data_IF_891074234895
#
_entry.id   IF_891074234895
#
_cell.length_a   1.000
_cell.length_b   1.000
_cell.length_c   1.000
_cell.angle_alpha   90.00
_cell.angle_beta   90.00
_cell.angle_gamma   90.00
#
_symmetry.space_group_name_H-M   'P 1'
#
loop_
_entity.id
_entity.type
_entity.pdbx_description
1 polymer ?
#
# COMPACT_ATOMS: atom_id res chain seq x y z
N UNK A 1 38.45 -53.57 -5.31
CA UNK A 1 37.19 -53.34 -7.11
C UNK A 1 37.80 -53.60 -8.21
N UNK A 2 37.59 -54.24 -9.15
CA UNK A 2 38.33 -54.69 -10.66
C UNK A 2 37.49 -53.04 -11.02
N UNK A 3 38.21 -53.03 -12.19
CA UNK A 3 37.80 -51.41 -12.91
C UNK A 3 35.88 -51.92 -13.95
N UNK A 4 36.14 -53.13 -13.79
CA UNK A 4 34.54 -53.50 -14.10
C UNK A 4 33.42 -53.74 -13.12
N UNK A 5 33.49 -53.77 -12.12
CA UNK A 5 33.17 -53.93 -11.09
C UNK A 5 32.86 -51.98 -10.48
N UNK A 6 33.90 -51.64 -10.36
CA UNK A 6 33.50 -49.56 -10.44
C UNK A 6 32.82 -49.38 -11.68
N UNK A 7 33.17 -49.61 -12.88
CA UNK A 7 31.78 -49.59 -13.50
C UNK A 7 30.23 -49.77 -13.60
N UNK A 8 30.22 -50.79 -13.00
CA UNK A 8 28.81 -50.96 -12.36
C UNK A 8 28.41 -50.19 -11.44
N UNK A 9 29.22 -50.13 -10.45
CA UNK A 9 28.89 -49.47 -9.43
C UNK A 9 28.38 -48.27 -9.51
N UNK A 10 29.16 -47.38 -10.48
CA UNK A 10 28.93 -45.95 -11.09
C UNK A 10 27.69 -45.78 -11.23
N UNK A 11 27.29 -46.89 -12.65
CA UNK A 11 25.90 -46.91 -13.01
C UNK A 11 24.99 -46.93 -12.57
N UNK A 12 24.70 -47.94 -11.45
CA UNK A 12 24.13 -48.10 -10.37
C UNK A 12 23.94 -46.82 -9.62
N UNK A 13 24.89 -46.04 -8.97
CA UNK A 13 24.77 -45.44 -7.86
C UNK A 13 25.15 -43.48 -8.72
N UNK A 14 25.87 -43.20 -9.15
CA UNK A 14 26.30 -42.12 -9.69
C UNK A 14 24.76 -41.37 -9.86
N UNK A 15 23.95 -41.59 -10.61
CA UNK A 15 23.37 -40.69 -11.53
C UNK A 15 22.07 -39.58 -10.40
N UNK A 16 21.83 -40.77 -9.39
CA UNK A 16 20.90 -40.19 -8.40
C UNK A 16 21.62 -40.12 -6.68
N UNK A 17 23.00 -39.94 -7.19
CA UNK A 17 23.41 -39.80 -5.13
C UNK A 17 24.26 -38.96 -5.58
N UNK A 18 24.59 -38.01 -4.57
CA UNK A 18 25.71 -36.80 -4.56
C UNK A 18 26.88 -37.43 -4.38
N UNK A 19 27.71 -36.43 -5.22
CA UNK A 19 29.17 -36.71 -5.70
C UNK A 19 30.03 -36.41 -4.06
N UNK A 20 29.74 -36.08 -3.33
CA UNK A 20 30.50 -36.20 -2.14
C UNK A 20 30.20 -36.98 -1.37
N UNK A 21 29.35 -37.74 -1.36
CA UNK A 21 28.63 -38.76 -0.54
C UNK A 21 29.39 -40.24 -1.23
N UNK A 22 29.11 -40.31 -3.22
CA UNK A 22 30.18 -41.50 -3.48
C UNK A 22 31.24 -40.81 -3.48
N UNK A 23 32.17 -40.35 -3.41
CA UNK A 23 33.70 -39.69 -3.69
C UNK A 23 34.07 -40.07 -2.06
N UNK A 24 33.24 -40.09 -0.87
CA UNK A 24 34.10 -40.63 0.88
C UNK A 24 33.74 -42.00 0.43
N UNK A 25 32.80 -42.83 0.04
CA UNK A 25 32.44 -44.38 0.11
C UNK A 25 33.30 -44.85 -0.83
N UNK A 26 33.64 -44.32 -2.07
CA UNK A 26 35.06 -44.72 -2.40
C UNK A 26 36.34 -44.40 -2.02
N UNK A 27 36.24 -43.81 -1.13
CA UNK A 27 38.04 -43.16 -0.72
C UNK A 27 38.70 -42.39 -2.05
N UNK A 28 37.51 -41.48 -2.85
CA UNK A 28 38.40 -40.83 -3.74
C UNK A 28 37.90 -39.26 -3.65
N UNK A 29 38.64 -38.40 -4.83
CA UNK A 29 38.13 -37.16 -4.53
C UNK A 29 37.07 -36.46 -5.50
N UNK A 30 36.36 -35.91 -5.44
CA UNK A 30 34.79 -35.58 -6.42
C UNK A 30 35.59 -35.47 -7.37
N UNK A 31 36.62 -34.51 -7.56
CA UNK A 31 37.16 -34.60 -9.26
C UNK A 31 37.02 -35.47 -9.71
N UNK A 32 37.75 -36.74 -8.89
CA UNK A 32 38.53 -37.96 -9.71
C UNK A 32 37.03 -38.55 -9.69
N UNK A 33 35.99 -38.68 -8.91
CA UNK A 33 34.87 -39.43 -9.53
C UNK A 33 33.95 -38.52 -10.77
N UNK A 34 33.78 -37.67 -10.78
CA UNK A 34 33.49 -37.04 -11.99
C UNK A 34 34.06 -37.42 -13.05
N UNK A 35 35.55 -37.53 -13.12
CA UNK A 35 36.19 -37.77 -14.39
C UNK A 35 36.08 -39.42 -14.49
N UNK A 36 36.00 -40.15 -13.75
CA UNK A 36 35.91 -41.76 -13.69
C UNK A 36 34.28 -41.79 -14.42
N UNK A 37 33.12 -40.97 -14.01
CA UNK A 37 31.78 -41.31 -14.35
C UNK A 37 32.30 -40.41 -16.43
N UNK A 38 32.93 -39.57 -16.07
CA UNK A 38 32.91 -39.02 -17.66
C UNK A 38 33.09 -39.93 -18.66
N UNK A 39 34.31 -40.60 -18.43
CA UNK A 39 35.05 -41.36 -18.61
C UNK A 39 34.46 -43.11 -18.90
N UNK A 40 33.67 -42.72 -18.34
CA UNK A 40 32.42 -44.08 -18.51
C UNK A 40 31.08 -43.90 -18.65
N UNK A 41 30.69 -42.54 -19.54
CA UNK A 41 29.83 -42.18 -20.35
C UNK A 41 28.48 -41.80 -19.55
N UNK A 42 29.05 -42.48 -18.06
CA UNK A 42 27.75 -42.06 -17.07
C UNK A 42 27.10 -40.53 -16.69
N UNK A 43 26.08 -40.29 -16.76
CA UNK A 43 25.70 -39.26 -16.12
C UNK A 43 24.57 -38.74 -14.81
N UNK A 44 24.15 -37.58 -14.28
CA UNK A 44 23.24 -37.63 -13.52
C UNK A 44 22.16 -37.68 -14.21
N UNK A 45 21.21 -38.01 -13.55
CA UNK A 45 19.58 -38.52 -14.04
C UNK A 45 18.84 -36.95 -13.74
N UNK A 46 17.83 -36.88 -14.83
CA UNK A 46 17.65 -35.27 -14.71
C UNK A 46 16.65 -35.19 -13.67
N UNK A 47 15.95 -35.87 -12.98
CA UNK A 47 15.45 -36.06 -11.69
C UNK A 47 16.57 -35.25 -10.52
N UNK A 48 17.59 -35.84 -10.31
CA UNK A 48 18.46 -35.41 -9.47
C UNK A 48 18.63 -34.25 -9.85
N UNK A 49 19.15 -33.49 -11.35
CA UNK A 49 19.53 -32.24 -11.70
C UNK A 49 18.04 -31.43 -11.14
N UNK A 50 17.34 -31.62 -11.67
CA UNK A 50 16.17 -30.65 -10.41
C UNK A 50 16.20 -30.67 -9.59
N UNK A 51 16.06 -31.97 -8.85
CA UNK A 51 16.33 -32.07 -7.31
C UNK A 51 17.46 -31.09 -6.80
N UNK A 52 18.24 -31.23 -7.14
CA UNK A 52 20.02 -30.36 -6.91
C UNK A 52 19.66 -28.83 -7.50
N UNK A 53 18.93 -28.63 -8.48
CA UNK A 53 18.97 -26.89 -8.92
C UNK A 53 17.73 -26.11 -7.69
N UNK A 54 16.73 -27.31 -7.37
CA UNK A 54 15.72 -26.58 -6.64
C UNK A 54 16.48 -26.45 -5.12
N UNK A 55 17.27 -27.50 -4.59
CA UNK A 55 18.11 -26.80 -3.54
C UNK A 55 19.15 -25.53 -3.40
N UNK A 56 19.50 -25.52 -4.27
CA UNK A 56 20.58 -24.55 -4.41
C UNK A 56 19.32 -23.37 -4.66
N UNK A 57 18.32 -23.16 -5.55
CA UNK A 57 17.87 -22.18 -5.36
C UNK A 57 17.00 -21.70 -3.97
N UNK A 58 16.34 -22.49 -3.58
CA UNK A 58 15.88 -22.50 -1.69
C UNK A 58 17.07 -22.15 -0.94
N UNK A 59 18.14 -22.16 -1.03
CA UNK A 59 19.44 -22.26 -0.50
C UNK A 59 20.16 -20.52 -0.66
N UNK A 60 19.70 -20.14 -1.97
CA UNK A 60 19.70 -18.87 -2.12
C UNK A 60 19.02 -17.77 -1.78
N UNK A 61 17.80 -18.51 -1.95
CA UNK A 61 16.64 -17.27 -1.53
C UNK A 61 16.65 -17.34 -0.11
N UNK A 62 16.95 -18.16 0.73
CA UNK A 62 17.18 -18.71 2.16
C UNK A 62 18.14 -17.46 2.90
N UNK A 63 19.28 -17.09 1.88
CA UNK A 63 20.84 -16.45 2.32
C UNK A 63 20.57 -14.81 1.90
N UNK A 64 19.28 -15.06 0.75
CA UNK A 64 18.50 -13.44 0.30
C UNK A 64 17.46 -12.90 0.98
N UNK A 65 16.59 -14.23 1.84
CA UNK A 65 16.21 -13.08 3.28
C UNK A 65 16.23 -12.76 4.31
N UNK A 66 17.76 -13.75 4.85
CA UNK A 66 18.46 -13.41 5.70
C UNK A 66 19.22 -11.71 5.67
N UNK A 67 19.72 -11.58 4.10
CA UNK A 67 20.22 -10.19 4.22
C UNK A 67 19.84 -9.02 4.04
N UNK A 68 17.89 -9.23 3.81
CA UNK A 68 16.73 -8.42 3.95
C UNK A 68 16.87 -7.31 5.48
N UNK A 69 16.94 -6.28 5.38
CA UNK A 69 16.24 -5.33 6.41
C UNK A 69 14.67 -5.48 7.50
N UNK A 70 15.10 -6.63 8.54
CA UNK A 70 14.00 -7.27 9.48
C UNK A 70 13.71 -5.73 10.28
N UNK A 71 12.59 -5.40 9.41
CA UNK A 71 11.93 -4.07 10.07
C UNK A 71 10.47 -4.11 10.13
N UNK A 72 9.93 -4.15 10.85
CA UNK A 72 8.36 -4.47 10.60
C UNK A 72 7.74 -2.79 11.26
N UNK A 73 7.24 -2.59 10.32
CA UNK A 73 6.42 -1.32 10.74
C UNK A 73 5.49 -1.72 12.38
N UNK A 74 5.54 -0.39 12.79
CA UNK A 74 4.31 -0.50 14.04
C UNK A 74 3.06 -0.61 13.64
N UNK A 75 2.04 -0.44 14.51
CA UNK A 75 0.97 -0.26 14.24
C UNK A 75 0.57 1.31 13.50
N UNK A 76 0.94 2.00 13.88
CA UNK A 76 0.92 3.30 13.52
C UNK A 76 1.62 3.70 11.98
N UNK A 77 2.44 3.33 12.05
CA UNK A 77 3.84 3.69 10.31
C UNK A 77 2.66 2.24 9.58
N UNK A 78 2.07 0.99 10.16
CA UNK A 78 1.52 0.28 8.92
C UNK A 78 0.26 0.87 8.87
N UNK A 79 -0.46 1.57 9.46
CA UNK A 79 -1.94 2.57 9.01
C UNK A 79 -1.60 3.52 8.06
N UNK A 80 -0.62 4.55 8.21
CA UNK A 80 0.58 5.47 7.18
C UNK A 80 -0.16 4.71 5.91
N UNK A 81 0.79 3.69 6.14
CA UNK A 81 1.05 2.71 4.62
C UNK A 81 -0.40 2.47 3.78
N UNK A 82 -1.00 1.73 4.86
CA UNK A 82 -2.58 1.50 4.26
C UNK A 82 -3.83 2.30 3.72
N UNK A 83 -3.43 3.54 4.54
CA UNK A 83 -4.61 4.74 4.37
C UNK A 83 -3.95 4.95 2.68
N UNK A 84 -2.80 5.55 2.77
CA UNK A 84 -2.12 5.98 1.45
C UNK A 84 -2.12 4.70 0.42
N UNK A 85 -1.75 3.51 0.77
CA UNK A 85 -2.05 2.39 -0.31
C UNK A 85 -3.46 2.63 -0.61
N UNK A 86 -5.17 2.75 0.27
CA UNK A 86 -6.26 3.02 -0.14
C UNK A 86 -6.13 4.61 -1.10
N UNK A 87 -5.44 5.49 -0.55
CA UNK A 87 -5.24 6.90 -1.64
C UNK A 87 -3.98 6.78 -3.01
N UNK A 88 -3.42 7.76 -2.73
CA UNK A 88 -2.37 7.96 -3.79
C UNK A 88 -1.65 7.14 -4.21
N UNK A 89 -0.85 5.99 -2.89
CA UNK A 89 0.34 5.40 -2.23
C UNK A 89 0.25 3.85 -3.47
N UNK A 90 1.60 3.72 -4.13
CA UNK A 90 1.10 2.08 -4.35
C UNK A 90 2.57 1.45 -4.24
N UNK A 91 2.30 0.65 -4.43
CA UNK A 91 3.48 -0.77 -4.50
C UNK A 91 3.86 -0.98 -6.02
N UNK A 92 5.32 -1.50 -5.77
CA UNK A 92 5.87 -1.74 -6.99
C UNK A 92 7.27 -2.68 -7.11
N UNK A 93 7.32 -3.68 -7.79
CA UNK A 93 8.46 -4.32 -8.28
C UNK A 93 9.82 -3.44 -8.54
N UNK A 94 10.76 -2.77 -8.33
CA UNK A 94 12.01 -2.56 -8.89
C UNK A 94 12.35 -3.72 -9.86
N UNK A 95 13.17 -3.59 -11.18
CA UNK A 95 14.09 -4.56 -11.95
C UNK A 95 14.64 -5.26 -11.54
N UNK A 96 14.43 -6.34 -11.53
CA UNK A 96 15.10 -7.68 -10.82
C UNK A 96 14.87 -7.70 -9.21
N UNK A 97 14.53 -6.97 -8.30
CA UNK A 97 13.90 -6.82 -6.93
C UNK A 97 12.84 -8.26 -6.75
N UNK A 98 12.93 -8.79 -5.54
CA UNK A 98 12.21 -9.84 -5.46
C UNK A 98 10.84 -9.29 -4.25
N UNK A 99 11.18 -7.86 -3.63
CA UNK A 99 10.51 -7.40 -2.72
C UNK A 99 10.08 -6.05 -3.36
N UNK A 100 9.07 -6.03 -2.72
CA UNK A 100 8.19 -4.58 -3.17
C UNK A 100 8.49 -3.33 -2.59
N UNK A 101 8.67 -2.09 -2.97
CA UNK A 101 8.68 -1.05 -2.56
C UNK A 101 7.92 0.02 -2.50
N UNK A 102 7.54 1.19 -1.67
CA UNK A 102 6.58 1.69 -1.84
C UNK A 102 6.92 2.85 -2.87
N UNK A 103 5.85 3.31 -3.57
CA UNK A 103 6.31 5.05 -4.44
C UNK A 103 4.48 5.79 -4.18
N UNK A 104 4.74 6.96 -4.20
CA UNK A 104 4.00 7.77 -4.40
C UNK A 104 4.54 9.30 -5.03
N UNK A 105 3.87 9.65 -6.20
CA UNK A 105 4.28 11.05 -7.30
C UNK A 105 3.52 12.00 -6.83
N UNK A 106 3.91 13.51 -6.43
CA UNK A 106 3.21 14.59 -5.80
C UNK A 106 3.39 15.98 -6.39
N UNK A 107 2.56 16.83 -6.73
CA UNK A 107 2.57 18.22 -7.33
C UNK A 107 3.68 18.87 -6.38
N UNK A 108 4.15 19.65 -6.51
CA UNK A 108 5.13 20.98 -5.65
C UNK A 108 4.44 21.25 -4.62
N UNK A 109 3.19 21.49 -4.55
CA UNK A 109 2.03 22.39 -3.61
C UNK A 109 1.65 21.27 -2.55
N UNK A 110 2.22 19.80 -2.58
CA UNK A 110 1.69 18.88 -1.44
C UNK A 110 2.89 18.51 -0.87
N UNK A 111 4.21 19.15 -0.92
CA UNK A 111 5.52 18.52 -0.80
C UNK A 111 5.66 18.45 1.05
N UNK A 112 5.22 19.10 1.59
CA UNK A 112 4.94 19.50 3.12
C UNK A 112 4.07 17.99 3.25
N UNK A 113 3.09 17.64 3.18
CA UNK A 113 2.36 16.64 3.22
C UNK A 113 3.66 15.19 3.04
N UNK A 114 4.42 14.93 1.82
CA UNK A 114 5.16 13.70 1.58
C UNK A 114 5.95 13.91 2.48
N UNK A 115 6.78 15.26 2.73
CA UNK A 115 7.49 15.82 4.12
C UNK A 115 7.34 14.90 5.38
N UNK A 116 6.46 15.28 5.82
CA UNK A 116 5.69 14.66 7.05
C UNK A 116 5.30 13.25 6.85
N UNK A 117 4.69 12.64 5.86
CA UNK A 117 4.27 11.40 5.52
C UNK A 117 5.86 10.52 5.68
N UNK A 118 7.30 11.09 5.48
CA UNK A 118 8.72 10.43 5.19
C UNK A 118 9.22 10.77 6.48
N UNK A 119 9.09 11.63 7.85
CA UNK A 119 9.47 12.06 8.96
C UNK A 119 8.52 10.45 9.35
N UNK A 120 7.64 10.58 9.23
CA UNK A 120 6.89 9.36 10.46
C UNK A 120 7.44 8.03 10.02
N UNK A 121 7.81 7.81 8.69
CA UNK A 121 8.02 6.59 8.08
C UNK A 121 9.33 6.20 7.77
N UNK A 122 10.62 7.34 8.56
CA UNK A 122 11.69 7.67 8.29
C UNK A 122 12.79 6.09 9.37
N UNK A 123 12.09 5.23 10.34
CA UNK A 123 12.42 3.95 10.31
C UNK A 123 12.21 2.77 9.35
N UNK A 124 11.32 3.06 8.87
CA UNK A 124 11.42 2.47 7.35
C UNK A 124 12.17 2.73 6.04
N UNK A 125 12.84 3.75 6.00
CA UNK A 125 14.00 3.98 5.11
C UNK A 125 12.82 4.85 3.94
N UNK A 126 11.62 5.09 4.23
CA UNK A 126 11.19 6.44 3.10
C UNK A 126 11.62 7.44 3.23
N UNK A 127 11.74 8.05 2.08
CA UNK A 127 12.58 9.22 1.66
C UNK A 127 12.12 9.89 0.47
N UNK A 128 12.17 11.50 0.55
CA UNK A 128 11.83 12.22 -0.58
C UNK A 128 13.03 12.22 -1.69
N UNK A 129 12.83 11.53 -3.10
CA UNK A 129 13.62 11.44 -4.15
C UNK A 129 13.17 12.81 -4.93
N UNK A 130 14.77 12.83 -5.95
CA UNK A 130 14.55 14.64 -6.66
C UNK A 130 13.53 14.99 -7.53
N UNK A 131 12.46 13.23 -8.23
CA UNK A 131 11.33 13.44 -8.94
C UNK A 131 9.85 13.64 -8.49
N UNK A 132 10.41 13.99 -6.99
CA UNK A 132 8.88 14.66 -6.43
C UNK A 132 8.31 13.61 -6.18
N UNK A 133 9.24 12.53 -5.70
CA UNK A 133 8.26 10.99 -5.29
C UNK A 133 9.06 11.02 -3.56
N UNK A 134 7.97 10.25 -3.11
CA UNK A 134 8.19 9.32 -1.94
C UNK A 134 8.07 8.23 -2.14
N UNK A 135 9.79 7.58 -1.33
CA UNK A 135 9.69 5.91 -1.75
C UNK A 135 10.41 5.43 -0.34
N UNK A 136 10.27 4.01 -0.63
CA UNK A 136 10.48 2.92 0.46
C UNK A 136 12.05 2.62 0.02
N UNK A 137 12.85 1.78 0.58
CA UNK A 137 13.60 0.54 0.09
C UNK A 137 12.27 -0.70 0.25
N UNK A 138 13.20 -1.74 -0.63
CA UNK A 138 11.97 -2.84 -1.04
C UNK A 138 12.40 -3.66 0.31
N UNK A 139 10.80 -4.11 0.73
CA UNK A 139 11.06 -4.02 1.71
C UNK A 139 10.06 -5.72 1.89
N UNK A 140 10.30 -6.74 2.28
CA UNK A 140 9.08 -7.89 2.92
C UNK A 140 7.66 -7.63 3.53
N UNK A 141 7.83 -6.79 4.49
CA UNK A 141 6.60 -6.21 4.50
C UNK A 141 5.76 -5.44 3.74
N UNK A 142 6.31 -4.79 2.63
CA UNK A 142 5.73 -3.90 1.46
C UNK A 142 5.60 -4.79 0.41
N UNK A 143 6.28 -6.63 0.01
CA UNK A 143 5.73 -7.66 -0.76
C UNK A 143 4.64 -8.25 0.02
N UNK A 144 4.15 -8.27 1.54
CA UNK A 144 3.23 -9.03 1.70
C UNK A 144 2.00 -7.78 1.87
N UNK A 145 2.10 -6.94 1.75
CA UNK A 145 1.36 -5.96 1.68
C UNK A 145 0.70 -5.72 0.00
N UNK A 146 1.54 -5.69 -0.90
CA UNK A 146 1.14 -5.87 -2.19
C UNK A 146 0.52 -6.72 -2.52
N UNK A 147 0.72 -8.61 -2.22
CA UNK A 147 -0.27 -9.76 -1.95
C UNK A 147 -1.91 -9.38 -1.63
N UNK A 148 -1.64 -8.76 -0.17
CA UNK A 148 -2.91 -8.36 0.01
C UNK A 148 -3.64 -7.64 -0.45
N UNK A 149 -2.83 -6.37 -1.21
CA UNK A 149 -3.51 -5.50 -2.36
C UNK A 149 -3.91 -5.49 -3.56
N UNK A 150 -3.23 -6.41 -4.17
CA UNK A 150 -3.22 -6.47 -5.71
C UNK A 150 -3.54 -7.64 -6.42
N UNK A 151 -4.34 -7.84 -7.61
CA UNK A 151 -5.07 -9.08 -7.73
C UNK A 151 -4.36 -8.84 -9.33
N UNK A 152 -4.03 -9.74 -9.89
CA UNK A 152 -3.05 -9.30 -11.65
C UNK A 152 -2.68 -7.65 -11.68
N UNK A 153 -2.09 -7.75 -10.86
CA UNK A 153 -1.26 -5.80 -10.81
C UNK A 153 -2.34 -5.11 -10.53
N UNK A 154 -3.65 -5.40 -10.63
CA UNK A 154 -4.87 -4.18 -10.33
C UNK A 154 -4.84 -4.03 -8.81
N UNK A 155 -4.95 -2.69 -8.19
CA UNK A 155 -5.47 -2.60 -6.62
C UNK A 155 -6.46 -2.41 -6.69
N UNK A 156 -6.81 -3.69 -5.20
CA UNK A 156 -8.02 -4.09 -5.13
C UNK A 156 -8.44 -4.06 -3.78
N UNK A 157 -9.52 -3.75 -3.05
CA UNK A 157 -10.24 -3.71 -1.75
C UNK A 157 -10.77 -4.86 -1.27
N UNK A 158 -10.42 -5.94 -0.30
CA UNK A 158 -11.27 -7.29 0.51
C UNK A 158 -11.61 -6.96 1.70
N UNK A 159 -12.23 -8.12 1.85
CA UNK A 159 -12.87 -7.80 3.38
C UNK A 159 -11.76 -7.88 4.25
N UNK A 160 -10.76 -9.01 3.91
CA UNK A 160 -9.18 -9.21 4.77
C UNK A 160 -8.40 -7.95 4.89
N UNK A 161 -7.82 -7.23 3.27
CA UNK A 161 -7.48 -6.31 3.57
C UNK A 161 -8.06 -4.95 3.92
N UNK A 162 -8.77 -4.47 3.86
CA UNK A 162 -9.64 -3.15 4.67
C UNK A 162 -9.59 -3.31 6.11
N UNK A 163 -9.20 -4.16 7.09
CA UNK A 163 -9.31 -4.56 8.21
C UNK A 163 -7.50 -4.04 8.95
N UNK A 164 -6.74 -3.86 8.08
CA UNK A 164 -5.53 -3.50 8.41
C UNK A 164 -5.83 -1.94 8.69
N UNK A 165 -6.58 -1.24 8.05
CA UNK A 165 -6.87 0.13 8.36
C UNK A 165 -7.74 0.16 10.00
N UNK A 166 -7.08 0.42 11.18
CA UNK A 166 -7.64 0.61 12.13
C UNK A 166 -6.97 1.82 12.92
N UNK A 167 -6.47 2.77 12.28
CA UNK A 167 -5.75 4.15 13.56
C UNK A 167 -5.79 4.89 12.77
N UNK A 168 -6.70 6.36 13.36
CA UNK A 168 -7.17 7.51 13.07
C UNK A 168 -5.79 7.86 12.09
N UNK A 169 -4.65 8.21 12.12
CA UNK A 169 -3.83 8.10 11.51
C UNK A 169 -3.73 7.73 9.67
N UNK A 170 -4.16 6.77 9.57
CA UNK A 170 -4.92 5.56 8.66
C UNK A 170 -5.84 6.74 7.86
N UNK A 171 -6.71 6.60 8.48
CA UNK A 171 -7.87 7.88 7.71
C UNK A 171 -7.55 8.91 7.39
N UNK A 172 -6.34 9.77 8.88
CA UNK A 172 -6.07 10.97 8.13
C UNK A 172 -4.93 10.94 6.54
N UNK A 173 -4.56 10.20 6.38
CA UNK A 173 -3.61 9.22 5.02
C UNK A 173 -4.95 9.81 4.30
N UNK A 174 -5.43 8.51 4.20
CA UNK A 174 -6.86 8.37 3.31
C UNK A 174 -7.50 9.79 2.79
N UNK A 175 -7.75 10.62 3.91
CA UNK A 175 -8.72 11.98 3.52
C UNK A 175 -7.91 12.51 2.69
N UNK A 176 -6.50 12.62 3.58
CA UNK A 176 -5.32 13.34 2.73
C UNK A 176 -4.86 13.39 1.62
N UNK A 177 -5.10 12.18 0.56
CA UNK A 177 -4.94 12.14 -0.55
C UNK A 177 -6.18 11.91 -1.12
N UNK A 178 -7.47 11.37 -0.94
CA UNK A 178 -8.75 11.28 -1.92
C UNK A 178 -9.87 12.44 -1.06
N UNK A 179 -9.27 12.67 0.04
CA UNK A 179 -10.57 13.08 0.64
C UNK A 179 -10.90 14.53 0.59
N UNK A 180 -12.02 15.15 0.21
CA UNK A 180 -12.52 16.90 -0.34
C UNK A 180 -13.39 17.38 1.49
N UNK A 181 -13.57 18.30 1.63
CA UNK A 181 -14.30 19.00 2.39
C UNK A 181 -14.75 20.42 1.58
N UNK A 182 -16.06 20.11 1.10
CA UNK A 182 -16.29 21.43 0.43
C UNK A 182 -17.18 22.48 0.96
N UNK A 183 -17.03 23.51 1.33
CA UNK A 183 -18.56 24.38 1.82
C UNK A 183 -19.51 24.51 0.51
N UNK A 184 -20.80 23.94 0.19
CA UNK A 184 -21.63 23.90 -0.69
C UNK A 184 -22.69 24.83 -0.33
N UNK A 185 -23.49 25.07 -1.37
CA UNK A 185 -24.48 26.32 -0.94
C UNK A 185 -26.28 25.74 -1.76
N UNK A 186 -27.34 25.82 -0.91
CA UNK A 186 -28.08 25.40 -1.55
C UNK A 186 -29.36 26.83 -1.49
N UNK A 187 -29.69 27.32 -2.69
CA UNK A 187 -30.62 28.36 -2.50
C UNK A 187 -31.99 28.01 -1.93
N UNK A 188 -32.07 28.85 -1.33
CA UNK A 188 -33.61 29.58 -0.50
C UNK A 188 -34.36 30.32 -1.27
N UNK A 189 -36.00 31.16 -0.33
CA UNK A 189 -36.27 31.86 -1.03
C UNK A 189 -36.34 33.38 -1.02
N UNK A 190 -35.11 33.67 0.22
CA UNK A 190 -34.32 34.59 0.81
C UNK A 190 -33.32 34.87 0.67
N UNK A 191 -32.42 33.44 0.76
CA UNK A 191 -31.49 33.61 0.74
C UNK A 191 -30.54 32.14 0.27
N UNK A 192 -29.40 32.02 1.20
CA UNK A 192 -28.89 30.45 1.31
C UNK A 192 -28.74 29.71 2.18
N UNK A 193 -28.79 28.82 2.11
CA UNK A 193 -28.20 27.47 2.96
C UNK A 193 -26.95 27.28 2.95
N UNK A 194 -25.81 27.31 3.42
CA UNK A 194 -24.53 27.40 3.45
C UNK A 194 -24.00 25.56 4.22
N UNK A 195 -23.60 24.78 3.70
CA UNK A 195 -23.66 23.57 4.51
C UNK A 195 -22.13 23.06 3.86
N UNK A 196 -21.29 22.50 4.62
CA UNK A 196 -20.34 21.62 4.17
C UNK A 196 -20.66 19.82 3.46
N UNK A 197 -20.22 19.90 2.61
CA UNK A 197 -19.99 18.02 2.14
C UNK A 197 -18.51 17.26 2.18
N UNK A 198 -18.75 16.62 3.21
CA UNK A 198 -17.37 15.40 2.94
C UNK A 198 -17.55 14.58 1.56
N UNK A 199 -16.43 13.92 0.76
CA UNK A 199 -16.52 13.22 -0.39
C UNK A 199 -15.25 12.95 -0.15
N UNK A 200 -15.03 11.18 -0.36
CA UNK A 200 -14.02 10.42 -0.94
C UNK A 200 -13.56 10.05 -2.06
N UNK A 201 -12.51 10.40 -3.17
CA UNK A 201 -12.77 10.05 -4.45
C UNK A 201 -11.99 9.16 -4.78
N UNK A 202 -12.87 7.71 -4.29
CA UNK A 202 -11.74 6.61 -4.29
C UNK A 202 -11.86 5.78 -5.93
N UNK A 203 -12.01 6.34 -6.78
CA UNK A 203 -12.23 6.57 -8.16
C UNK A 203 -11.74 4.82 -9.00
N UNK A 204 -10.85 4.74 -8.15
CA UNK A 204 -9.06 3.37 -8.43
C UNK A 204 -10.47 2.19 -8.13
N UNK A 205 -11.41 2.48 -7.19
CA UNK A 205 -12.07 1.50 -6.77
C UNK A 205 -13.64 1.41 -7.47
N UNK A 206 -14.08 -0.22 -7.32
CA UNK A 206 -15.16 -0.61 -7.97
C UNK A 206 -16.43 -0.18 -6.69
N UNK A 207 -18.16 -0.40 -7.27
CA UNK A 207 -18.50 0.11 -6.26
C UNK A 207 -18.64 -0.97 -5.19
N UNK A 208 -18.64 -2.52 -5.78
CA UNK A 208 -18.37 -2.96 -4.24
C UNK A 208 -17.64 -3.67 -3.39
N UNK A 209 -16.37 -2.50 -3.68
CA UNK A 209 -15.11 -2.08 -3.00
C UNK A 209 -14.98 -1.19 -2.17
N UNK A 210 -16.08 0.02 -2.87
CA UNK A 210 -16.09 1.50 -2.14
C UNK A 210 -17.46 1.07 -1.24
N UNK A 211 -17.90 0.11 -1.46
CA UNK A 211 -18.82 -0.52 -0.19
C UNK A 211 -18.78 -1.32 0.66
N UNK A 212 -17.30 -2.06 0.80
CA UNK A 212 -16.49 -2.53 1.79
C UNK A 212 -15.61 -1.34 2.49
N UNK A 213 -15.05 -0.29 2.10
CA UNK A 213 -14.59 0.61 2.55
C UNK A 213 -15.18 1.12 3.25
N UNK A 214 -16.52 1.29 3.06
CA UNK A 214 -18.11 2.72 3.56
C UNK A 214 -18.38 1.62 4.50
N UNK A 215 -18.49 0.43 4.74
CA UNK A 215 -18.96 -0.49 5.92
C UNK A 215 -18.26 -0.81 6.94
N UNK A 216 -16.63 -0.17 6.42
CA UNK A 216 -15.23 -1.04 7.46
C UNK A 216 -14.97 0.73 8.04
N UNK A 217 -15.29 2.15 7.68
CA UNK A 217 -15.48 2.89 8.07
C UNK A 217 -16.71 3.12 8.55
N UNK A 218 -17.51 3.04 8.63
CA UNK A 218 -18.68 3.24 9.75
C UNK A 218 -18.32 2.33 10.64
N UNK A 219 -17.91 1.42 10.84
CA UNK A 219 -17.90 0.07 11.77
C UNK A 219 -16.49 0.10 12.77
N UNK A 220 -15.30 0.97 12.32
CA UNK A 220 -14.62 1.65 12.95
C UNK A 220 -14.26 2.56 13.36
N UNK A 221 -14.60 3.50 12.71
CA UNK A 221 -14.83 5.38 12.78
C UNK A 221 -15.90 5.55 13.31
N UNK A 222 -17.12 4.90 13.00
CA UNK A 222 -18.33 5.72 13.06
C UNK A 222 -18.78 6.41 12.06
N UNK A 223 -18.01 6.31 11.04
CA UNK A 223 -18.45 7.43 10.07
C UNK A 223 -19.46 6.93 9.08
N UNK A 224 -20.65 8.31 8.88
CA UNK A 224 -21.78 7.50 8.33
C UNK A 224 -21.73 8.45 6.61
N UNK A 225 -21.65 7.51 5.89
CA UNK A 225 -21.10 7.89 4.60
C UNK A 225 -22.24 7.08 3.59
N UNK A 226 -22.12 7.72 2.28
CA UNK A 226 -23.17 6.43 1.35
C UNK A 226 -22.49 7.00 -0.03
N UNK A 227 -22.33 5.69 -0.16
CA UNK A 227 -21.93 5.54 -1.79
C UNK A 227 -22.66 6.26 -2.93
N UNK A 228 -21.89 6.81 -3.74
CA UNK A 228 -22.54 7.72 -4.95
C UNK A 228 -21.47 7.05 -5.94
N UNK A 229 -22.34 7.07 -6.81
CA UNK A 229 -21.73 7.25 -8.40
C UNK A 229 -21.12 8.53 -8.64
N UNK A 230 -20.24 8.79 -9.69
CA UNK A 230 -19.87 10.63 -10.10
C UNK A 230 -20.82 10.31 -11.55
N UNK A 231 -21.05 10.82 -11.98
CA UNK A 231 -21.23 11.22 -13.78
C UNK A 231 -20.17 11.31 -14.06
N UNK A 232 -19.72 11.21 -15.26
CA UNK A 232 -18.88 11.51 -16.62
C UNK A 232 -17.61 10.02 -16.48
N UNK A 233 -18.62 9.36 -15.68
CA UNK A 233 -17.18 7.72 -15.86
C UNK A 233 -16.34 7.85 -15.16
N UNK A 234 -16.29 9.22 -13.78
CA UNK A 234 -15.15 8.87 -12.87
C UNK A 234 -15.59 7.66 -11.79
N UNK A 235 -16.40 6.83 -11.76
CA UNK A 235 -16.82 5.42 -11.09
C UNK A 235 -17.65 5.96 -9.82
N UNK A 236 -16.62 4.95 -8.35
CA UNK A 236 -17.73 5.20 -7.67
C UNK A 236 -16.80 5.87 -6.27
N UNK A 237 -17.47 6.77 -5.36
CA UNK A 237 -16.89 7.50 -4.32
C UNK A 237 -17.60 7.54 -2.74
N UNK A 238 -17.62 7.91 -1.82
CA UNK A 238 -18.44 7.87 -0.61
C UNK A 238 -18.51 9.51 -0.48
N UNK A 239 -19.53 9.55 0.19
CA UNK A 239 -20.49 10.70 0.60
C UNK A 239 -21.20 11.63 1.86
N UNK A 240 -21.04 12.35 2.47
CA UNK A 240 -22.26 12.44 3.34
C UNK A 240 -22.38 14.02 3.10
N UNK A 241 -23.35 14.61 3.84
CA UNK A 241 -23.44 15.88 4.04
C UNK A 241 -23.69 15.97 5.37
N UNK A 242 -23.98 15.43 6.61
CA UNK A 242 -24.44 14.68 8.17
C UNK A 242 -23.33 15.55 8.68
N UNK A 243 -23.54 16.59 9.18
CA UNK A 243 -22.65 17.58 10.34
C UNK A 243 -22.17 16.91 11.80
N UNK A 244 -22.80 15.41 12.17
CA UNK A 244 -22.14 14.84 12.87
C UNK A 244 -21.27 13.94 12.64
N UNK A 245 -21.10 13.36 11.39
CA UNK A 245 -20.50 12.36 10.40
C UNK A 245 -18.87 13.49 10.51
N UNK A 246 -19.10 14.94 9.78
CA UNK A 246 -18.13 15.81 8.88
C UNK A 246 -17.24 15.83 11.09
N UNK A 247 -18.06 16.72 11.50
CA UNK A 247 -17.48 16.96 12.98
C UNK A 247 -16.58 15.44 13.09
N UNK A 248 -17.09 14.04 13.27
CA UNK A 248 -16.36 13.20 13.93
C UNK A 248 -15.00 12.95 13.21
N UNK A 249 -15.07 13.12 11.83
CA UNK A 249 -13.96 13.03 10.84
C UNK A 249 -13.11 13.69 11.39
N UNK A 250 -13.31 15.35 11.32
CA UNK A 250 -12.21 16.63 11.78
C UNK A 250 -11.48 16.22 12.75
N UNK A 251 -12.54 15.51 14.20
CA UNK A 251 -11.72 15.13 15.28
C UNK A 251 -11.03 13.81 15.32
N UNK A 252 -11.20 13.20 14.59
CA UNK A 252 -10.03 11.86 14.00
C UNK A 252 -8.76 12.55 13.64
N UNK A 253 -9.08 13.46 12.39
CA UNK A 253 -7.87 13.76 11.64
C UNK A 253 -6.77 14.71 11.92
N UNK A 254 -7.75 15.45 12.61
CA UNK A 254 -6.94 16.89 13.40
C UNK A 254 -5.87 16.57 13.64
N UNK A 255 -5.38 15.87 14.79
CA UNK A 255 -4.41 15.83 15.53
C UNK A 255 -3.15 15.32 14.24
N UNK A 256 -2.94 14.60 13.14
CA UNK A 256 -2.14 14.44 11.98
C UNK A 256 -2.60 15.76 11.42
N UNK A 257 -3.41 16.09 10.42
CA UNK A 257 -3.42 17.56 9.28
C UNK A 257 -2.77 18.45 10.02
N UNK A 258 -3.69 19.37 11.34
CA UNK A 258 -3.34 20.28 11.57
C UNK A 258 -1.80 20.74 11.65
N UNK A 259 -0.84 19.87 11.42
CA UNK A 259 0.98 19.63 11.64
C UNK A 259 0.99 20.06 9.92
N UNK A 260 0.64 19.84 9.02
CA UNK A 260 0.63 20.14 7.84
C UNK A 260 -0.03 21.09 7.02
N UNK A 261 0.55 22.37 6.87
CA UNK A 261 0.59 23.55 6.47
C UNK A 261 -0.68 23.74 4.69
N UNK A 262 -0.58 22.82 4.08
CA UNK A 262 -1.33 22.50 3.15
C UNK A 262 -2.65 21.70 3.46
N UNK A 263 -2.88 20.98 4.50
CA UNK A 263 -4.03 20.47 4.77
C UNK A 263 -4.93 21.15 5.95
N UNK A 264 -4.28 21.75 6.81
CA UNK A 264 -4.58 22.39 8.30
C UNK A 264 -6.39 23.13 7.64
N UNK A 265 -5.66 24.24 6.65
CA UNK A 265 -6.72 25.37 6.55
C UNK A 265 -7.96 24.24 5.81
N UNK A 266 -7.81 23.10 5.34
CA UNK A 266 -9.15 22.52 4.48
C UNK A 266 -10.38 22.12 5.97
N UNK A 267 -9.82 21.80 6.67
CA UNK A 267 -10.37 21.56 7.93
C UNK A 267 -10.65 22.76 8.96
N UNK A 268 -10.66 23.83 8.89
CA UNK A 268 -11.13 24.81 9.36
C UNK A 268 -12.24 25.39 8.85
N UNK A 269 -13.39 24.19 9.03
CA UNK A 269 -14.88 24.97 8.75
C UNK A 269 -15.46 26.29 9.35
N UNK A 270 -15.33 26.37 10.20
CA UNK A 270 -16.12 27.59 10.95
C UNK A 270 -15.82 28.90 10.13
N UNK A 271 -14.39 28.73 9.53
CA UNK A 271 -13.71 30.03 8.84
C UNK A 271 -14.01 30.55 7.34
N UNK A 272 -14.24 28.84 7.07
CA UNK A 272 -14.01 28.62 5.39
C UNK A 272 -16.15 28.93 5.20
N UNK A 273 -17.07 28.47 5.90
CA UNK A 273 -18.34 29.05 6.53
C UNK A 273 -19.24 30.24 6.25
N UNK A 274 -18.51 31.13 7.15
CA UNK A 274 -17.92 32.38 7.28
C UNK A 274 -17.53 33.54 5.99
N UNK A 275 -16.40 32.55 5.10
CA UNK A 275 -15.54 33.37 3.66
C UNK A 275 -16.81 32.92 2.93
N UNK A 276 -17.36 31.84 2.57
CA UNK A 276 -18.71 31.43 2.01
C UNK A 276 -19.71 32.30 2.05
N UNK A 277 -20.40 32.27 2.98
CA UNK A 277 -21.52 33.21 3.25
C UNK A 277 -21.34 35.05 2.78
N UNK A 278 -19.93 35.41 3.70
CA UNK A 278 -19.78 36.76 2.87
C UNK A 278 -19.14 37.00 1.24
N UNK A 279 -18.98 35.53 0.37
CA UNK A 279 -18.86 35.66 -1.20
C UNK A 279 -20.53 35.75 -1.56
N UNK A 280 -21.35 35.01 -0.96
CA UNK A 280 -22.86 34.94 -1.26
C UNK A 280 -23.13 36.46 -1.41
N UNK A 281 -23.23 37.09 0.03
CA UNK A 281 -23.66 38.79 0.16
C UNK A 281 -23.27 39.41 -0.74
N UNK A 282 -21.68 39.31 -0.91
CA UNK A 282 -20.95 40.25 -1.87
C UNK A 282 -21.66 40.28 -3.37
N UNK A 283 -22.12 38.56 -3.51
CA UNK A 283 -22.61 38.58 -5.50
C UNK A 283 -24.13 38.33 -5.52
N UNK A 284 -24.39 38.15 -4.29
CA UNK A 284 -26.52 38.35 -3.95
C UNK A 284 -26.70 39.54 -3.56
N UNK A 285 -26.30 40.33 -2.89
CA UNK A 285 -26.93 41.46 -1.69
C UNK A 285 -26.39 41.17 -0.46
N UNK A 286 -26.44 42.43 0.09
CA UNK A 286 -26.32 42.21 1.74
C UNK A 286 -27.61 41.65 2.31
N UNK A 287 -28.65 42.19 1.41
CA UNK A 287 -29.88 41.57 2.48
C UNK A 287 -30.34 40.31 2.32
N UNK A 288 -29.48 39.34 2.09
CA UNK A 288 -29.66 37.82 1.70
C UNK A 288 -29.78 37.45 2.99
N UNK A 289 -30.72 36.76 3.19
CA UNK A 289 -31.06 36.02 4.51
C UNK A 289 -30.44 34.24 4.56
N UNK A 290 -28.96 34.82 4.96
CA UNK A 290 -27.97 33.17 4.92
C UNK A 290 -27.95 32.52 5.77
N UNK A 291 -28.37 30.94 5.69
CA UNK A 291 -28.40 30.19 7.12
C UNK A 291 -27.25 29.22 6.81
N UNK A 292 -26.48 29.27 8.14
CA UNK A 292 -24.93 28.28 8.13
C UNK A 292 -25.55 27.33 8.48
N UNK A 293 -25.03 25.94 8.04
CA UNK A 293 -25.25 24.86 9.23
C UNK A 293 -24.58 25.17 10.57
N UNK A 294 -25.46 24.22 11.54
CA UNK A 294 -24.61 24.94 12.85
C UNK A 294 -23.61 23.45 13.39
N UNK A 295 -22.10 23.93 12.94
CA UNK A 295 -20.71 23.46 12.77
C UNK A 295 -19.74 24.20 13.34
N UNK A 296 -20.85 24.97 14.33
CA UNK A 296 -19.66 26.24 14.92
C UNK A 296 -19.35 25.71 16.42
#
# INVERSE_FOLDING_TARGET
>A
MTPSDLQAYLARHYPDTDNKILAAELGITENNLRKLAYRYGIKKSDCYKKELHRKLMQAKEAKYLESLPNIEPNQYELNIIVGSLIGDGCLSFAPRSRQAYYREHFAPSQRDYRLWKADQLKRLGFKITGDNHLRSPSLPTLTRLYQAFYIDNRKCLTSENIKLLTHPVGLACLFMDDGSLVINYSRKKDGFYIFPRLTFYNFAFTAEENELLRRHLEKTFGLNLRLKPFPYGHGYGLDSGRQDTIQKLITLIEPYAKMIPSKAERLDIPRRLLAKDAELRRRFGEECQNTIAGLL
#
